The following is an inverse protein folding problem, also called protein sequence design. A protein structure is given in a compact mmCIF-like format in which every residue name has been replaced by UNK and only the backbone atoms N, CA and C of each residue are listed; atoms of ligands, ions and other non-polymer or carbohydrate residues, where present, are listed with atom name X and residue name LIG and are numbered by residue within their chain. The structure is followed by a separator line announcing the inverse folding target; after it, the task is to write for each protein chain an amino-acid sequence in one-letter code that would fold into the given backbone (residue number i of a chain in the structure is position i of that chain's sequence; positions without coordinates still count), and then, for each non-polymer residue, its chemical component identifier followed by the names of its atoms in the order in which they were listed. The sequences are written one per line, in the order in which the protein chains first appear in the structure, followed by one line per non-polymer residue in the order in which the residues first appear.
data_IF_044125881071
#
_entry.id   IF_044125881071
#
_cell.length_a   1.000
_cell.length_b   1.000
_cell.length_c   1.000
_cell.angle_alpha   90.00
_cell.angle_beta   90.00
_cell.angle_gamma   90.00
#
_symmetry.space_group_name_H-M   'P 1'
#
loop_
_entity.id
_entity.type
_entity.pdbx_description
1 polymer ?
#
# COMPACT_ATOMS: atom_id res chain seq x y z
N UNK A 1 -60.17 -23.82 22.94
CA UNK A 1 -61.20 -23.56 22.21
C UNK A 1 -61.09 -22.94 20.78
N UNK A 2 -60.45 -23.37 19.67
CA UNK A 2 -60.21 -23.55 18.29
C UNK A 2 -61.36 -22.90 17.58
N UNK A 3 -61.49 -21.35 17.10
CA UNK A 3 -62.75 -21.00 16.80
C UNK A 3 -62.48 -21.82 14.93
N UNK A 4 -63.55 -21.93 14.39
CA UNK A 4 -63.63 -22.40 12.64
C UNK A 4 -63.69 -21.20 11.97
N UNK A 5 -62.31 -20.92 10.94
CA UNK A 5 -62.35 -20.30 10.23
C UNK A 5 -62.85 -20.52 9.44
N UNK A 6 -64.04 -19.31 8.73
CA UNK A 6 -65.06 -19.49 7.90
C UNK A 6 -64.66 -19.64 6.28
N UNK A 7 -65.39 -19.75 5.64
CA UNK A 7 -65.21 -20.30 4.18
C UNK A 7 -64.24 -19.38 3.20
N UNK A 8 -63.19 -19.62 2.78
CA UNK A 8 -63.15 -18.56 1.54
C UNK A 8 -63.61 -18.85 0.26
N UNK A 9 -64.19 -17.81 -0.13
CA UNK A 9 -64.82 -17.67 -1.29
C UNK A 9 -63.35 -17.22 -2.27
N UNK A 10 -63.25 -18.22 -3.01
CA UNK A 10 -61.94 -17.90 -4.06
C UNK A 10 -62.20 -17.46 -5.31
N UNK A 11 -62.00 -16.21 -5.47
CA UNK A 11 -62.55 -15.36 -6.38
C UNK A 11 -61.86 -15.68 -7.91
N UNK A 12 -63.02 -15.92 -8.95
CA UNK A 12 -62.31 -16.10 -10.07
C UNK A 12 -61.52 -15.49 -10.63
N UNK A 13 -60.11 -16.02 -11.04
CA UNK A 13 -59.34 -15.49 -11.59
C UNK A 13 -59.47 -14.70 -12.57
N UNK A 14 -59.40 -13.16 -12.95
CA UNK A 14 -59.78 -12.26 -14.18
C UNK A 14 -58.78 -13.04 -15.30
N UNK A 15 -59.24 -13.38 -16.48
CA UNK A 15 -58.88 -14.35 -17.39
C UNK A 15 -57.15 -13.36 -18.06
N UNK A 16 -57.80 -12.03 -18.03
CA UNK A 16 -56.27 -11.15 -18.26
C UNK A 16 -55.15 -10.94 -17.48
N UNK A 17 -55.15 -11.40 -15.86
CA UNK A 17 -54.12 -12.13 -15.22
C UNK A 17 -53.77 -13.36 -15.61
N UNK A 18 -54.12 -14.40 -16.05
CA UNK A 18 -53.76 -15.55 -16.71
C UNK A 18 -52.85 -15.25 -17.65
N UNK A 19 -53.46 -14.48 -18.91
CA UNK A 19 -52.94 -14.28 -19.68
C UNK A 19 -51.57 -13.74 -19.74
N UNK A 20 -51.48 -12.63 -18.84
CA UNK A 20 -50.14 -12.21 -18.22
C UNK A 20 -49.03 -12.76 -17.62
N UNK A 21 -49.72 -13.81 -16.35
CA UNK A 21 -48.98 -15.05 -15.77
C UNK A 21 -48.57 -16.15 -16.55
N UNK A 22 -49.15 -16.31 -17.60
CA UNK A 22 -49.00 -17.47 -18.93
C UNK A 22 -47.43 -16.66 -19.82
N UNK A 23 -47.52 -15.36 -20.39
CA UNK A 23 -46.49 -14.93 -20.82
C UNK A 23 -45.42 -14.21 -20.15
N UNK A 24 -45.58 -14.18 -18.89
CA UNK A 24 -44.48 -14.15 -18.13
C UNK A 24 -43.67 -15.39 -17.71
N UNK A 25 -44.31 -16.42 -17.80
CA UNK A 25 -43.94 -17.71 -17.82
C UNK A 25 -42.85 -18.14 -18.53
N UNK A 26 -43.76 -18.16 -20.07
CA UNK A 26 -42.90 -18.18 -21.59
C UNK A 26 -41.35 -17.32 -21.23
N UNK A 27 -41.42 -16.01 -21.08
CA UNK A 27 -40.23 -15.25 -20.88
C UNK A 27 -39.07 -15.86 -20.06
N UNK A 28 -39.49 -16.51 -18.93
CA UNK A 28 -38.64 -17.06 -17.88
C UNK A 28 -38.27 -18.33 -18.57
N UNK A 29 -38.96 -19.16 -18.89
CA UNK A 29 -38.50 -20.37 -19.93
C UNK A 29 -37.79 -19.84 -20.96
N UNK A 30 -37.65 -19.40 -22.13
CA UNK A 30 -37.46 -18.44 -23.28
C UNK A 30 -35.79 -18.27 -22.35
N UNK A 31 -35.52 -17.35 -21.23
CA UNK A 31 -34.76 -16.74 -20.55
C UNK A 31 -33.51 -18.33 -19.97
N UNK A 32 -34.42 -19.06 -19.65
CA UNK A 32 -33.15 -20.25 -19.15
C UNK A 32 -33.14 -21.47 -20.12
N UNK A 33 -33.48 -21.38 -21.47
CA UNK A 33 -33.62 -22.35 -22.26
C UNK A 33 -32.69 -22.28 -23.15
N UNK A 34 -32.73 -20.96 -23.52
CA UNK A 34 -32.06 -20.21 -24.92
C UNK A 34 -30.55 -20.11 -24.18
N UNK A 35 -29.93 -20.88 -25.51
CA UNK A 35 -28.28 -20.66 -25.19
C UNK A 35 -27.84 -19.58 -26.30
N UNK A 36 -26.82 -18.79 -24.80
CA UNK A 36 -26.56 -17.56 -24.49
C UNK A 36 -25.79 -18.14 -26.06
N UNK A 37 -26.21 -17.03 -27.48
CA UNK A 37 -25.40 -16.90 -28.16
C UNK A 37 -23.99 -16.31 -28.10
N UNK A 38 -23.15 -17.20 -28.42
CA UNK A 38 -21.62 -16.66 -28.66
C UNK A 38 -21.27 -16.10 -29.25
N UNK A 39 -21.28 -14.67 -28.50
CA UNK A 39 -20.28 -13.56 -28.70
C UNK A 39 -19.29 -13.58 -29.35
N UNK A 40 -19.12 -13.39 -30.33
CA UNK A 40 -17.29 -13.72 -31.19
C UNK A 40 -16.71 -12.68 -30.63
N UNK A 41 -15.61 -13.69 -29.50
CA UNK A 41 -14.47 -13.27 -28.94
C UNK A 41 -13.39 -12.55 -29.98
N UNK A 42 -13.22 -11.53 -30.09
CA UNK A 42 -12.18 -10.93 -30.63
C UNK A 42 -10.86 -11.56 -29.71
N UNK A 43 -10.05 -11.86 -30.92
CA UNK A 43 -9.02 -12.77 -30.28
C UNK A 43 -8.09 -12.33 -29.95
N UNK A 44 -8.06 -11.13 -28.84
CA UNK A 44 -6.87 -10.53 -28.35
C UNK A 44 -6.09 -11.11 -27.24
N UNK A 45 -5.13 -11.81 -27.58
CA UNK A 45 -4.04 -12.37 -26.94
C UNK A 45 -3.97 -11.99 -25.03
N UNK A 46 -5.22 -12.08 -24.36
CA UNK A 46 -5.26 -12.06 -22.83
C UNK A 46 -4.22 -13.00 -22.56
N UNK A 47 -2.78 -12.48 -22.08
CA UNK A 47 -2.12 -13.80 -21.75
C UNK A 47 -2.64 -14.18 -20.05
N UNK A 48 -3.20 -15.50 -19.24
CA UNK A 48 -4.05 -15.88 -18.05
C UNK A 48 -3.23 -14.93 -16.87
N UNK A 49 -4.37 -14.34 -16.38
CA UNK A 49 -3.49 -14.09 -14.55
C UNK A 49 -2.78 -14.61 -13.75
N UNK A 50 -1.51 -14.61 -14.00
CA UNK A 50 -1.13 -15.43 -13.03
C UNK A 50 -1.29 -16.04 -11.62
N UNK A 51 -1.91 -17.21 -11.38
CA UNK A 51 -2.75 -17.90 -10.23
C UNK A 51 -1.82 -17.21 -8.83
N UNK A 52 -3.10 -16.18 -7.92
CA UNK A 52 -2.20 -16.10 -6.77
C UNK A 52 -1.50 -17.29 -5.65
N UNK A 53 -0.63 -17.29 -6.06
CA UNK A 53 0.56 -18.00 -5.08
C UNK A 53 0.66 -17.30 -3.50
N UNK A 54 -0.20 -16.41 -3.15
CA UNK A 54 0.16 -15.79 -1.75
C UNK A 54 -0.88 -14.70 -1.41
N UNK A 55 -1.38 -15.09 -0.07
CA UNK A 55 -2.62 -14.54 0.77
C UNK A 55 -2.67 -12.53 0.22
N UNK A 56 -1.69 -12.33 -0.23
CA UNK A 56 -1.12 -10.71 -0.64
C UNK A 56 -1.71 -10.82 -2.08
N UNK A 57 -1.59 -11.44 -2.81
CA UNK A 57 -2.11 -11.96 -4.53
C UNK A 57 -3.07 -10.62 -4.51
N UNK A 58 -2.97 -9.86 -6.02
CA UNK A 58 -4.90 -9.83 -6.52
C UNK A 58 -5.16 -10.44 -5.88
N UNK A 59 -7.08 -9.59 -5.88
CA UNK A 59 -8.08 -10.55 -5.41
C UNK A 59 -8.88 -11.17 -6.86
N UNK A 60 -8.66 -10.31 -8.06
CA UNK A 60 -8.85 -11.39 -9.19
C UNK A 60 -7.93 -12.37 -9.61
N UNK A 61 -6.76 -12.81 -9.05
CA UNK A 61 -6.18 -13.93 -9.22
C UNK A 61 -6.76 -15.31 -8.73
N UNK A 62 -6.96 -16.41 -9.89
CA UNK A 62 -7.29 -17.97 -8.79
C UNK A 62 -6.24 -17.93 -7.73
N UNK A 63 -7.27 -18.53 -6.44
CA UNK A 63 -6.49 -19.39 -4.86
C UNK A 63 -5.63 -20.32 -5.18
N UNK A 64 -4.86 -20.75 -5.42
CA UNK A 64 -4.41 -22.17 -5.51
C UNK A 64 -3.84 -22.35 -3.99
N UNK A 65 -3.82 -23.30 -3.43
CA UNK A 65 -3.22 -23.55 -2.11
C UNK A 65 -1.91 -24.19 -2.16
N UNK A 66 -0.92 -23.74 -1.63
CA UNK A 66 0.43 -24.31 -1.83
C UNK A 66 -0.15 -25.78 -0.91
N UNK A 67 0.77 -26.67 -1.26
CA UNK A 67 0.83 -27.54 -0.31
C UNK A 67 1.96 -27.52 0.69
N UNK A 68 1.56 -28.01 1.77
CA UNK A 68 2.44 -28.08 2.75
C UNK A 68 4.19 -28.41 2.32
N UNK A 69 4.57 -29.31 1.79
CA UNK A 69 5.47 -29.48 1.36
C UNK A 69 6.36 -28.83 0.63
N UNK A 70 5.63 -27.43 -0.27
CA UNK A 70 6.23 -26.82 -0.89
C UNK A 70 6.92 -25.72 -0.83
N UNK A 71 6.57 -25.13 0.83
CA UNK A 71 6.99 -24.05 2.08
C UNK A 71 8.25 -24.22 1.62
N UNK A 72 9.57 -23.44 1.45
CA UNK A 72 10.78 -23.49 1.27
C UNK A 72 11.13 -22.70 3.11
N UNK A 73 11.45 -23.35 3.59
CA UNK A 73 12.16 -22.18 4.83
C UNK A 73 12.46 -21.19 4.06
N UNK A 74 12.29 -19.93 5.51
CA UNK A 74 12.76 -18.31 4.76
C UNK A 74 14.38 -18.38 4.27
N UNK A 75 14.27 -17.37 3.30
CA UNK A 75 15.88 -17.91 2.76
C UNK A 75 16.89 -17.32 3.80
N UNK A 76 17.78 -18.07 3.95
CA UNK A 76 18.94 -17.83 4.93
C UNK A 76 20.28 -17.19 4.22
N UNK A 77 20.32 -15.73 4.16
CA UNK A 77 21.44 -15.38 3.48
C UNK A 77 22.58 -14.98 5.09
N UNK A 78 23.52 -14.57 4.38
CA UNK A 78 24.49 -14.52 5.51
C UNK A 78 24.58 -12.66 5.46
N UNK A 79 24.03 -11.76 4.88
CA UNK A 79 23.25 -10.63 5.28
C UNK A 79 22.52 -10.53 5.85
N UNK A 80 21.56 -11.34 5.79
CA UNK A 80 20.32 -11.14 7.00
C UNK A 80 20.33 -12.31 7.61
N UNK A 81 21.70 -13.25 8.32
CA UNK A 81 21.75 -13.54 9.43
C UNK A 81 22.90 -12.29 9.93
N UNK A 82 23.74 -11.61 9.66
CA UNK A 82 24.39 -10.69 9.87
C UNK A 82 23.52 -9.40 10.86
N UNK A 83 22.30 -8.72 9.85
CA UNK A 83 21.32 -8.20 10.62
C UNK A 83 20.76 -8.62 11.51
N UNK A 84 20.54 -9.69 11.70
CA UNK A 84 19.80 -10.46 12.77
C UNK A 84 20.27 -10.13 14.06
N UNK A 85 22.09 -10.61 13.96
CA UNK A 85 22.76 -10.60 14.83
C UNK A 85 22.92 -9.33 15.44
N UNK A 86 23.30 -8.77 14.72
CA UNK A 86 23.51 -7.29 15.07
C UNK A 86 22.12 -6.74 15.74
N UNK A 87 21.13 -6.76 15.59
CA UNK A 87 20.13 -6.02 16.09
C UNK A 87 19.54 -6.64 17.51
N UNK A 88 19.77 -8.35 17.31
CA UNK A 88 19.89 -8.79 18.55
C UNK A 88 20.90 -7.98 19.45
N UNK A 89 21.88 -7.77 19.18
CA UNK A 89 22.52 -6.59 20.17
C UNK A 89 22.31 -5.77 20.86
N UNK A 90 21.38 -4.86 20.00
CA UNK A 90 20.90 -3.94 20.11
C UNK A 90 19.92 -3.71 20.96
N UNK A 91 18.96 -4.94 20.71
CA UNK A 91 18.23 -5.04 21.52
C UNK A 91 18.46 -5.98 22.75
N UNK A 92 19.13 -6.59 23.55
CA UNK A 92 20.05 -6.53 24.36
C UNK A 92 20.38 -5.92 25.30
N UNK A 93 21.11 -4.56 24.87
CA UNK A 93 21.92 -3.76 25.34
C UNK A 93 20.55 -2.84 25.96
N UNK A 94 19.44 -2.29 24.64
CA UNK A 94 18.18 -1.45 25.08
C UNK A 94 17.52 -2.44 26.27
N UNK A 95 16.86 -3.64 26.28
CA UNK A 95 15.99 -4.25 27.15
C UNK A 95 16.49 -5.29 27.96
N UNK A 96 17.51 -5.29 27.85
CA UNK A 96 17.99 -6.31 29.00
C UNK A 96 18.89 -5.47 30.08
N UNK A 97 19.83 -4.99 29.54
CA UNK A 97 20.85 -3.87 29.65
C UNK A 97 20.49 -2.77 30.44
N UNK A 98 19.41 -2.01 29.60
CA UNK A 98 19.10 -0.99 29.63
C UNK A 98 18.37 -0.40 31.03
N UNK A 99 18.15 0.73 31.21
CA UNK A 99 17.29 1.56 32.45
C UNK A 99 15.59 0.84 32.09
N UNK A 100 14.81 0.38 32.50
CA UNK A 100 13.67 0.06 33.26
C UNK A 100 12.68 0.80 32.34
N UNK A 101 12.49 2.01 32.34
CA UNK A 101 12.02 3.41 31.62
C UNK A 101 11.80 3.15 30.66
N UNK A 102 13.32 3.19 30.00
CA UNK A 102 13.33 3.31 28.60
C UNK A 102 13.26 2.19 27.80
N UNK A 103 12.48 1.13 28.20
CA UNK A 103 12.51 -0.18 27.49
C UNK A 103 11.00 0.15 26.91
N UNK A 104 11.35 -0.63 25.36
CA UNK A 104 10.49 -0.67 24.65
C UNK A 104 9.38 -1.31 25.14
N UNK A 105 7.47 -1.21 25.10
CA UNK A 105 6.65 -2.25 25.98
C UNK A 105 6.75 -3.36 24.61
N UNK A 106 7.46 -3.76 23.80
CA UNK A 106 7.52 -4.95 23.43
C UNK A 106 8.06 -5.21 21.83
N UNK A 107 8.83 -5.66 21.42
CA UNK A 107 9.84 -6.18 20.02
C UNK A 107 9.18 -6.90 19.76
N UNK A 108 8.87 -7.03 18.01
CA UNK A 108 8.74 -8.20 17.59
C UNK A 108 9.67 -8.21 16.32
N UNK A 109 10.28 -9.20 15.57
CA UNK A 109 11.14 -9.46 14.83
C UNK A 109 10.11 -10.52 13.57
N UNK A 110 10.14 -10.04 12.90
CA UNK A 110 10.25 -11.44 11.62
C UNK A 110 11.54 -11.35 10.66
N UNK A 111 10.88 -12.32 9.84
CA UNK A 111 12.02 -12.80 8.89
C UNK A 111 11.31 -12.94 7.94
N UNK A 112 11.30 -12.42 6.59
CA UNK A 112 10.79 -12.67 5.58
C UNK A 112 11.21 -13.53 4.60
N UNK A 113 10.01 -14.64 4.35
CA UNK A 113 9.68 -16.16 4.03
C UNK A 113 9.64 -15.88 2.28
N UNK A 114 9.49 -14.85 1.49
CA UNK A 114 9.60 -14.90 0.00
C UNK A 114 10.37 -14.41 -0.86
N UNK A 115 11.12 -15.26 -1.76
CA UNK A 115 12.07 -14.67 -2.45
C UNK A 115 11.93 -13.20 -2.88
N UNK A 116 13.56 -12.50 -2.89
CA UNK A 116 13.52 -11.27 -3.15
C UNK A 116 13.13 -11.16 -4.80
N UNK A 117 12.97 -10.27 -5.24
CA UNK A 117 12.81 -9.84 -6.76
C UNK A 117 13.80 -9.59 -7.63
N UNK A 118 14.90 -8.77 -6.87
CA UNK A 118 15.96 -8.80 -7.27
C UNK A 118 17.16 -9.64 -6.71
N UNK A 119 18.18 -9.82 -7.20
CA UNK A 119 19.41 -10.65 -6.35
C UNK A 119 20.49 -10.20 -6.09
N UNK A 120 20.38 -8.42 -7.19
CA UNK A 120 21.81 -7.89 -6.69
C UNK A 120 20.99 -6.54 -5.70
N UNK A 121 21.82 -6.23 -4.54
CA UNK A 121 21.21 -4.72 -3.72
C UNK A 121 21.84 -3.76 -3.84
N UNK A 122 22.74 -3.45 -5.48
CA UNK A 122 23.35 -2.64 -5.19
C UNK A 122 22.26 -1.40 -5.96
N UNK A 123 22.62 -0.38 -5.57
CA UNK A 123 21.75 1.24 -5.60
C UNK A 123 21.18 1.32 -7.33
N UNK A 124 22.24 0.89 -7.86
CA UNK A 124 22.28 1.24 -9.53
C UNK A 124 21.20 0.36 -9.99
N UNK A 125 21.11 -0.42 -9.89
CA UNK A 125 20.14 -1.92 -10.13
C UNK A 125 18.87 -2.15 -9.23
N UNK A 126 18.95 -1.41 -8.34
CA UNK A 126 18.01 -0.98 -7.67
C UNK A 126 17.09 -0.17 -8.30
N UNK A 127 17.87 0.73 -8.78
CA UNK A 127 17.40 2.37 -9.56
C UNK A 127 16.78 2.44 -11.05
N UNK A 128 17.24 1.16 -11.60
CA UNK A 128 16.68 0.41 -12.62
C UNK A 128 15.12 0.51 -12.94
N UNK A 129 14.46 1.15 -13.72
CA UNK A 129 12.90 1.36 -13.82
C UNK A 129 12.04 -0.27 -13.88
N UNK A 130 12.78 -1.35 -14.69
CA UNK A 130 12.64 -2.15 -14.70
C UNK A 130 12.09 -3.66 -13.41
N UNK A 131 13.23 -2.94 -12.65
CA UNK A 131 13.29 -3.42 -11.09
C UNK A 131 12.45 -3.36 -10.39
N UNK A 132 12.18 -1.43 -10.68
CA UNK A 132 10.97 -1.21 -9.79
C UNK A 132 9.47 -1.98 -9.31
N UNK A 133 9.13 -2.25 -10.37
CA UNK A 133 7.61 -3.06 -9.72
C UNK A 133 7.79 -4.51 -8.97
N UNK A 134 8.95 -5.04 -9.53
CA UNK A 134 9.10 -5.91 -8.59
C UNK A 134 9.42 -5.81 -6.90
N UNK A 135 10.33 -5.18 -7.26
CA UNK A 135 11.20 -4.52 -5.87
C UNK A 135 10.10 -3.81 -5.31
N UNK A 136 9.31 -2.85 -5.20
CA UNK A 136 8.01 -2.28 -4.54
C UNK A 136 6.95 -3.19 -4.27
N UNK A 137 7.06 -4.51 -5.13
CA UNK A 137 5.65 -5.64 -4.74
C UNK A 137 6.21 -6.66 -3.45
N UNK A 138 7.39 -6.49 -3.85
CA UNK A 138 8.30 -7.80 -2.74
C UNK A 138 8.38 -6.70 -1.42
N UNK A 139 8.78 -5.34 -1.09
CA UNK A 139 8.71 -4.37 -0.11
C UNK A 139 7.29 -4.05 0.22
N UNK A 140 6.26 -4.24 -0.48
CA UNK A 140 5.05 -3.89 0.22
C UNK A 140 4.42 -5.17 1.02
N UNK A 141 4.61 -6.41 -0.01
CA UNK A 141 4.35 -7.65 1.18
C UNK A 141 5.06 -7.93 2.34
N UNK A 142 6.06 -7.54 2.29
CA UNK A 142 6.90 -7.54 3.96
C UNK A 142 6.58 -6.05 5.06
N UNK A 143 5.90 -5.52 4.80
CA UNK A 143 5.25 -3.92 5.13
C UNK A 143 3.86 -4.48 5.56
N UNK A 144 3.56 -5.41 4.66
CA UNK A 144 1.80 -5.73 4.51
C UNK A 144 2.26 -7.00 6.10
N UNK A 145 2.93 -8.34 5.86
CA UNK A 145 3.33 -8.95 6.66
C UNK A 145 3.73 -8.76 8.10
N UNK A 146 4.66 -7.89 8.01
CA UNK A 146 5.01 -6.85 9.63
C UNK A 146 3.56 -6.06 10.07
N UNK A 147 2.67 -5.38 9.08
CA UNK A 147 1.75 -4.87 9.57
C UNK A 147 0.43 -5.43 10.12
N UNK A 148 0.08 -6.84 9.24
CA UNK A 148 -1.01 -7.75 10.10
C UNK A 148 -0.66 -8.62 11.29
N UNK A 149 0.67 -8.84 11.27
CA UNK A 149 1.27 -9.46 12.57
C UNK A 149 1.27 -9.05 13.37
N UNK A 150 1.43 -7.67 13.72
CA UNK A 150 1.75 -6.51 14.80
C UNK A 150 0.66 -5.80 14.93
N UNK A 151 -0.46 -5.62 14.15
CA UNK A 151 -1.45 -4.45 14.74
C UNK A 151 -2.70 -5.31 15.55
N UNK A 152 -2.70 -4.69 17.03
CA UNK A 152 -3.07 -5.11 18.15
C UNK A 152 -4.02 -4.11 18.29
N UNK A 153 -5.31 -4.51 18.75
CA UNK A 153 -6.94 -3.54 19.25
C UNK A 153 -6.50 -2.06 20.10
N UNK A 154 -5.20 -2.30 20.53
CA UNK A 154 -4.73 -1.35 21.72
C UNK A 154 -3.92 -0.22 20.49
N UNK A 155 -3.60 -0.42 19.93
CA UNK A 155 -2.82 0.34 18.78
C UNK A 155 -3.38 1.59 18.22
N UNK A 156 -3.05 2.83 18.51
CA UNK A 156 -3.71 4.01 17.84
C UNK A 156 -2.54 4.67 16.80
N UNK A 157 -1.60 4.14 16.63
CA UNK A 157 -0.84 4.66 15.78
C UNK A 157 0.48 4.05 15.03
N UNK A 158 0.42 4.00 13.62
CA UNK A 158 1.40 3.11 13.35
C UNK A 158 2.10 4.26 13.03
N UNK A 159 3.73 4.40 12.97
CA UNK A 159 5.00 5.00 12.92
C UNK A 159 5.54 3.81 11.50
N UNK A 160 5.51 4.35 10.21
CA UNK A 160 6.61 3.77 9.61
C UNK A 160 7.07 4.58 9.34
N UNK A 161 8.64 3.78 9.16
CA UNK A 161 10.00 4.19 9.51
C UNK A 161 11.49 3.35 9.00
N UNK A 162 11.86 3.94 7.55
CA UNK A 162 12.50 3.03 6.79
C UNK A 162 14.05 3.20 7.85
N UNK A 163 15.10 2.20 7.70
CA UNK A 163 16.06 2.07 8.39
C UNK A 163 16.81 2.62 8.76
N UNK A 164 17.15 3.58 7.02
CA UNK A 164 18.23 4.19 6.89
C UNK A 164 18.21 5.91 7.09
N UNK A 165 17.12 5.59 7.95
CA UNK A 165 16.32 6.74 8.37
C UNK A 165 17.38 7.48 9.53
N UNK A 166 18.65 8.41 9.92
CA UNK A 166 19.29 8.43 10.76
C UNK A 166 19.35 9.51 11.85
N UNK A 167 18.58 10.88 11.08
CA UNK A 167 17.94 11.82 11.78
C UNK A 167 16.59 12.20 11.63
N UNK A 168 16.20 12.62 12.76
CA UNK A 168 14.92 13.39 13.04
C UNK A 168 14.75 14.12 14.39
N UNK A 169 13.89 15.03 14.57
CA UNK A 169 13.42 15.46 15.72
C UNK A 169 13.47 14.48 16.90
N UNK A 170 13.57 14.40 17.98
CA UNK A 170 13.71 13.21 19.25
C UNK A 170 12.00 13.42 19.65
N UNK A 171 11.35 14.62 19.27
CA UNK A 171 10.05 14.72 19.31
C UNK A 171 8.71 14.28 17.64
N UNK A 172 9.72 13.73 17.08
CA UNK A 172 8.90 12.89 15.93
C UNK A 172 7.85 12.69 16.26
N UNK A 173 7.46 11.44 17.00
CA UNK A 173 6.06 11.45 17.09
C UNK A 173 4.87 11.93 17.60
N UNK A 174 5.37 12.95 18.76
CA UNK A 174 4.57 14.16 19.02
C UNK A 174 4.43 14.98 17.84
N UNK A 175 5.22 15.80 17.34
CA UNK A 175 5.31 16.44 15.89
C UNK A 175 4.10 16.05 15.25
N UNK A 176 4.25 14.87 14.09
CA UNK A 176 3.57 14.45 13.55
C UNK A 176 1.89 14.30 14.34
N UNK A 177 2.24 13.63 16.02
CA UNK A 177 0.26 13.17 15.89
C UNK A 177 -0.47 14.57 16.43
N UNK A 178 0.19 15.45 16.71
CA UNK A 178 -0.50 16.89 16.84
C UNK A 178 -1.27 17.58 15.87
N UNK A 179 -0.91 17.11 14.76
CA UNK A 179 -2.03 17.58 13.49
C UNK A 179 -2.92 16.46 13.60
N UNK A 180 -3.38 15.38 13.77
CA UNK A 180 -4.34 14.61 14.43
C UNK A 180 -4.96 14.46 12.97
N UNK A 181 -4.10 13.83 12.06
CA UNK A 181 -4.34 13.93 10.43
C UNK A 181 -4.08 12.01 10.58
N UNK A 182 -5.15 11.29 9.48
CA UNK A 182 -4.87 9.84 9.59
C UNK A 182 -3.89 9.53 8.62
N UNK A 183 -3.52 10.33 7.98
CA UNK A 183 -2.08 10.14 7.48
C UNK A 183 -1.42 11.36 6.81
N UNK A 184 0.02 11.01 7.52
CA UNK A 184 0.65 12.42 7.70
C UNK A 184 2.84 12.09 7.89
N UNK A 185 3.23 12.41 7.16
CA UNK A 185 4.20 12.23 6.18
C UNK A 185 5.29 13.85 5.90
N UNK A 186 6.62 13.70 7.16
CA UNK A 186 7.25 14.76 6.87
C UNK A 186 8.16 14.74 5.57
N UNK A 187 9.08 16.03 5.07
CA UNK A 187 9.90 15.70 4.25
C UNK A 187 11.02 14.86 4.27
N UNK A 188 11.46 14.17 3.06
CA UNK A 188 12.35 13.63 3.23
C UNK A 188 13.86 14.16 2.46
N UNK A 189 14.83 14.18 2.86
CA UNK A 189 16.51 14.68 2.83
C UNK A 189 17.40 14.08 2.88
N UNK A 190 18.59 13.95 2.00
CA UNK A 190 19.78 13.92 2.94
C UNK A 190 21.00 14.69 2.66
N UNK A 191 21.55 14.59 3.60
CA UNK A 191 22.95 15.69 3.56
C UNK A 191 24.08 15.15 3.03
N UNK A 192 24.69 15.38 2.10
CA UNK A 192 26.03 15.30 1.73
C UNK A 192 27.23 16.67 2.04
N UNK A 193 28.62 15.94 1.56
CA UNK A 193 29.51 16.96 1.61
C UNK A 193 29.84 17.51 0.26
N UNK A 194 29.63 18.58 0.16
CA UNK A 194 29.62 19.46 -1.53
C UNK A 194 31.58 19.02 -1.38
N UNK A 195 31.72 18.66 -2.52
CA UNK A 195 33.27 18.24 -3.25
C UNK A 195 34.18 19.82 -3.20
N UNK A 196 33.15 20.95 -3.60
CA UNK A 196 33.90 21.95 -3.73
C UNK A 196 34.23 23.08 -2.85
N UNK A 197 32.97 23.08 -2.24
CA UNK A 197 32.56 24.11 -0.95
C UNK A 197 33.35 23.37 0.26
N UNK A 198 33.51 22.05 -0.07
CA UNK A 198 33.42 21.59 1.62
C UNK A 198 32.32 21.22 3.07
N UNK A 199 31.13 21.85 2.00
CA UNK A 199 30.53 22.04 3.41
C UNK A 199 29.30 20.61 3.03
N UNK A 200 28.41 20.92 4.31
CA UNK A 200 27.76 19.89 4.74
C UNK A 200 26.24 20.70 4.26
N UNK A 201 25.47 19.92 2.82
CA UNK A 201 24.97 20.78 2.14
C UNK A 201 23.39 19.35 2.11
N UNK A 202 22.24 20.29 1.98
CA UNK A 202 20.91 19.02 1.77
C UNK A 202 20.60 18.87 -0.04
N UNK A 203 20.13 17.78 -0.40
CA UNK A 203 19.33 17.12 -1.35
C UNK A 203 17.99 16.58 -0.76
N UNK A 204 17.23 17.14 -1.32
CA UNK A 204 15.57 15.70 -1.72
C UNK A 204 16.24 14.78 -1.73
N UNK A 205 15.35 13.99 -0.99
CA UNK A 205 15.59 11.85 -1.13
C UNK A 205 14.48 11.53 -1.98
N UNK A 206 13.68 11.84 -1.35
CA UNK A 206 11.81 11.26 -1.31
C UNK A 206 11.22 11.78 -2.21
N UNK A 207 10.87 11.46 -3.45
CA UNK A 207 10.07 11.85 -4.51
C UNK A 207 8.50 11.28 -4.44
N UNK A 208 8.31 10.23 -3.54
CA UNK A 208 7.07 9.47 -3.24
C UNK A 208 5.97 10.03 -3.19
N UNK A 209 6.23 11.47 -2.19
CA UNK A 209 4.77 12.17 -1.52
C UNK A 209 4.70 13.69 -2.48
N UNK A 210 3.89 13.30 -3.13
CA UNK A 210 3.10 14.42 -4.12
C UNK A 210 1.86 14.90 -4.35
N UNK A 211 1.04 15.73 -4.80
CA UNK A 211 0.18 15.79 -5.46
C UNK A 211 -0.37 15.34 -6.82
N UNK A 212 -1.55 15.08 -6.99
CA UNK A 212 -1.46 14.31 -8.16
C UNK A 212 -1.57 15.51 -9.52
N UNK A 213 -1.54 15.61 -10.84
CA UNK A 213 -1.61 16.11 -11.73
C UNK A 213 -2.83 15.59 -12.64
N UNK A 214 -3.48 16.87 -13.63
CA UNK A 214 -4.30 15.95 -15.01
C UNK A 214 -2.94 14.85 -15.55
N UNK A 215 -2.29 15.56 -15.54
CA UNK A 215 -1.23 14.41 -17.09
C UNK A 215 -0.98 13.37 -17.06
N UNK A 216 -0.38 13.11 -15.22
CA UNK A 216 -0.47 11.64 -14.28
C UNK A 216 -1.87 11.18 -15.15
N UNK A 217 -2.98 11.55 -14.36
CA UNK A 217 -4.16 11.09 -14.57
C UNK A 217 -4.38 10.08 -16.53
N UNK A 218 -3.89 11.56 -16.95
CA UNK A 218 -4.61 10.75 -18.99
C UNK A 218 -3.33 10.10 -18.96
N UNK A 219 -1.56 10.21 -18.28
CA UNK A 219 -0.77 8.84 -18.95
C UNK A 219 -1.30 7.38 -18.23
N UNK A 220 -2.09 7.62 -17.11
CA UNK A 220 -2.44 6.12 -16.25
C UNK A 220 -3.87 5.77 -17.27
N UNK A 221 -4.83 6.59 -17.77
CA UNK A 221 -5.73 6.17 -18.89
C UNK A 221 -5.44 5.67 -20.00
N UNK A 222 -4.19 5.85 -19.98
CA UNK A 222 -3.66 5.25 -21.81
C UNK A 222 -2.82 4.08 -20.71
N UNK A 223 -2.59 3.75 -19.75
CA UNK A 223 -1.62 2.66 -19.40
C UNK A 223 -2.33 1.28 -19.47
N UNK A 224 -1.64 0.36 -19.76
CA UNK A 224 -2.22 -1.28 -19.31
C UNK A 224 -3.03 -1.43 -18.41
N UNK A 225 -3.55 -2.19 -17.57
CA UNK A 225 -4.32 -2.42 -16.30
C UNK A 225 -3.10 -2.90 -15.38
N UNK A 226 -2.07 -3.86 -15.86
CA UNK A 226 -1.08 -3.76 -14.73
C UNK A 226 0.19 -2.85 -14.79
N UNK A 227 0.02 -2.18 -15.56
CA UNK A 227 1.29 -1.27 -15.37
C UNK A 227 1.06 0.39 -14.42
N UNK A 228 2.62 0.56 -13.94
CA UNK A 228 2.56 1.57 -13.08
C UNK A 228 3.59 2.62 -12.90
N UNK A 229 2.53 3.61 -12.37
CA UNK A 229 3.49 5.08 -12.99
C UNK A 229 4.69 5.40 -11.25
N UNK A 230 5.98 5.61 -12.00
CA UNK A 230 6.95 5.86 -11.13
C UNK A 230 8.01 7.61 -11.20
N UNK A 231 7.70 8.10 -10.05
CA UNK A 231 8.26 9.33 -10.18
C UNK A 231 10.04 9.40 -10.34
N UNK A 232 10.52 9.98 -10.48
CA UNK A 232 12.11 10.03 -10.82
C UNK A 232 12.55 9.91 -12.05
N UNK A 233 11.48 9.06 -13.13
CA UNK A 233 12.05 8.92 -14.20
C UNK A 233 12.04 9.52 -15.34
N UNK A 234 12.92 9.93 -16.19
CA UNK A 234 13.31 11.27 -17.13
C UNK A 234 11.64 10.35 -18.66
N UNK A 235 11.52 9.53 -18.74
CA UNK A 235 10.77 8.85 -19.90
C UNK A 235 9.36 8.93 -19.37
N UNK A 236 9.15 9.54 -18.19
CA UNK A 236 7.65 9.55 -17.71
C UNK A 236 7.83 10.98 -16.88
N UNK A 237 7.46 11.26 -17.17
CA UNK A 237 6.65 13.01 -16.98
C UNK A 237 5.85 12.83 -16.31
N UNK A 238 5.39 13.04 -14.90
CA UNK A 238 4.21 12.53 -14.63
C UNK A 238 3.45 14.17 -13.92
N UNK A 239 4.05 15.36 -14.06
CA UNK A 239 4.17 16.44 -13.28
C UNK A 239 3.29 16.78 -12.26
N UNK A 240 3.25 15.82 -11.16
CA UNK A 240 3.13 16.10 -10.04
C UNK A 240 3.79 16.55 -9.34
N UNK A 241 3.04 17.69 -8.33
CA UNK A 241 3.70 18.64 -7.59
C UNK A 241 4.27 17.57 -6.40
N UNK A 242 5.75 17.66 -6.50
CA UNK A 242 6.37 16.86 -5.02
C UNK A 242 6.45 17.68 -4.72
N UNK A 243 6.37 17.54 -3.07
CA UNK A 243 6.77 17.41 -1.85
C UNK A 243 7.75 17.94 -1.32
N UNK A 244 8.99 17.64 -1.85
CA UNK A 244 10.29 17.49 -2.20
C UNK A 244 10.76 18.92 -2.24
N UNK A 245 10.17 19.70 -2.92
CA UNK A 245 10.51 20.86 -3.77
C UNK A 245 9.54 21.83 -3.17
N UNK A 246 8.78 21.74 -2.02
CA UNK A 246 7.55 22.44 -1.64
C UNK A 246 8.09 23.20 -0.55
N UNK A 247 8.84 22.52 0.21
CA UNK A 247 9.28 23.20 1.70
C UNK A 247 10.47 24.84 1.24
N UNK A 248 9.81 25.78 2.39
CA UNK A 248 10.90 26.79 2.46
C UNK A 248 11.56 27.00 3.43
N UNK A 249 12.61 27.54 3.77
CA UNK A 249 13.30 27.61 4.56
C UNK A 249 12.98 28.79 5.51
N UNK A 250 12.62 28.64 6.99
CA UNK A 250 12.55 29.57 7.72
C UNK A 250 11.04 29.82 8.07
N UNK A 251 10.25 29.23 7.29
CA UNK A 251 8.80 28.84 7.20
C UNK A 251 8.16 27.59 8.37
N UNK A 252 7.14 27.78 8.67
CA UNK A 252 6.80 26.80 10.10
C UNK A 252 6.69 25.54 9.32
N UNK A 253 7.09 24.71 10.37
CA UNK A 253 7.59 23.59 10.38
C UNK A 253 6.35 22.92 10.08
N UNK A 254 5.31 23.27 10.81
CA UNK A 254 3.71 22.73 10.76
C UNK A 254 2.72 23.06 9.62
N UNK A 255 3.34 23.56 8.55
CA UNK A 255 1.92 23.91 7.41
C UNK A 255 2.16 22.39 6.75
N UNK A 256 1.06 22.28 6.65
CA UNK A 256 0.14 21.09 6.01
C UNK A 256 -0.18 21.44 4.51
N UNK A 257 0.23 20.50 3.95
CA UNK A 257 -0.49 19.91 2.50
C UNK A 257 -1.04 18.79 2.59
N UNK A 258 -2.39 18.88 1.64
CA UNK A 258 -2.96 17.49 1.67
C UNK A 258 -2.64 16.82 0.11
N UNK A 259 -1.78 15.81 -0.08
CA UNK A 259 -1.20 14.58 -0.69
C UNK A 259 -1.83 13.94 -1.33
N UNK A 260 -1.55 13.17 -2.44
CA UNK A 260 -2.56 11.88 -3.21
C UNK A 260 -1.19 10.60 -3.33
N UNK A 261 -0.32 10.59 -3.11
CA UNK A 261 0.73 9.69 -3.24
C UNK A 261 1.68 10.10 -1.70
N UNK A 262 2.22 9.33 -0.85
CA UNK A 262 2.79 9.39 -0.07
C UNK A 262 4.28 8.64 0.15
N UNK A 263 5.21 8.89 0.93
CA UNK A 263 6.37 8.14 0.50
C UNK A 263 6.45 7.11 1.73
N UNK A 264 7.30 6.31 2.03
CA UNK A 264 7.64 5.35 3.11
C UNK A 264 8.38 5.62 4.13
N UNK A 265 9.37 6.82 3.87
CA UNK A 265 10.61 6.87 4.44
C UNK A 265 10.45 7.36 5.94
N UNK A 266 9.43 8.08 6.73
CA UNK A 266 8.70 8.32 7.39
C UNK A 266 7.55 8.41 7.66
N UNK A 267 6.13 7.73 7.76
CA UNK A 267 5.09 7.92 7.87
C UNK A 267 4.34 7.40 8.73
N UNK A 268 3.44 8.20 9.21
CA UNK A 268 2.52 7.98 10.78
C UNK A 268 1.05 8.04 10.08
N UNK A 269 0.79 6.80 10.81
CA UNK A 269 -0.80 6.74 10.57
C UNK A 269 -1.46 6.35 11.50
N UNK A 270 -2.78 6.71 11.23
CA UNK A 270 -3.63 6.54 12.04
C UNK A 270 -3.84 5.06 11.69
N UNK A 271 -3.69 4.21 13.33
CA UNK A 271 -4.60 2.73 13.45
C UNK A 271 -5.59 2.09 12.56
N UNK A 272 -6.45 3.30 12.97
CA UNK A 272 -8.22 2.76 11.88
C UNK A 272 -7.81 2.86 10.51
N UNK A 273 -7.14 3.32 9.65
CA UNK A 273 -7.03 3.86 8.19
C UNK A 273 -6.42 2.39 8.27
N UNK A 274 -5.36 1.48 8.93
CA UNK A 274 -5.38 -0.01 8.17
C UNK A 274 -6.22 -0.55 8.97
N UNK A 275 -6.91 -0.73 10.07
CA UNK A 275 -8.24 -1.35 10.22
C UNK A 275 -9.68 -1.46 9.37
N UNK A 276 -9.80 0.07 8.52
CA UNK A 276 -10.54 0.41 7.66
C UNK A 276 -9.97 -1.02 5.83
N UNK A 277 -9.09 -1.31 6.28
CA UNK A 277 -8.17 -2.47 4.95
C UNK A 277 -7.31 -1.31 3.92
N UNK A 278 -6.94 -0.29 4.44
CA UNK A 278 -5.91 0.22 3.65
C UNK A 278 -4.44 -0.25 4.18
N UNK A 279 -3.80 -0.62 3.51
CA UNK A 279 -2.57 -1.79 2.99
C UNK A 279 -1.60 -1.28 1.81
N UNK A 280 -0.48 -1.59 1.73
CA UNK A 280 0.27 -1.18 0.88
C UNK A 280 -0.04 -2.56 -0.09
N UNK A 281 -0.34 -2.36 -1.37
CA UNK A 281 -0.77 -3.14 -2.50
C UNK A 281 0.55 -3.23 -3.51
N UNK A 282 0.71 -4.92 -3.00
CA UNK A 282 1.84 -5.48 -3.79
C UNK A 282 1.61 -5.62 -5.51
N UNK A 283 0.37 -5.10 -6.06
CA UNK A 283 0.38 -5.05 -7.29
C UNK A 283 -0.32 -3.73 -7.81
N UNK A 284 -0.20 -3.43 -8.96
CA UNK A 284 -0.82 -2.19 -10.07
C UNK A 284 -2.42 -1.70 -8.90
N UNK A 285 -2.52 -0.92 -8.64
CA UNK A 285 -3.81 -0.18 -7.93
C UNK A 285 -4.00 1.16 -7.87
N UNK A 286 -4.96 1.18 -9.56
CA UNK A 286 -4.91 2.41 -10.40
C UNK A 286 -3.37 3.01 -10.72
N UNK A 287 -2.61 2.18 -11.34
CA UNK A 287 -1.50 2.61 -11.65
C UNK A 287 -0.49 2.64 -10.46
N UNK A 288 -0.58 2.98 -9.63
CA UNK A 288 0.03 2.93 -8.41
C UNK A 288 0.94 1.47 -7.22
N UNK A 289 1.78 1.62 -6.39
CA UNK A 289 2.25 0.33 -5.98
C UNK A 289 2.88 0.66 -4.54
N UNK A 290 2.57 -0.24 -3.50
CA UNK A 290 3.64 -0.06 -2.33
C UNK A 290 2.69 1.08 -1.37
N UNK A 291 3.59 2.56 -1.01
CA UNK A 291 3.24 3.49 -0.38
C UNK A 291 2.39 4.33 -1.46
N UNK A 292 2.50 4.38 -2.43
CA UNK A 292 1.88 5.37 -3.35
C UNK A 292 0.27 4.59 -3.84
N UNK A 293 0.15 3.36 -3.54
CA UNK A 293 -1.28 2.69 -3.80
C UNK A 293 -1.73 2.55 -2.27
N UNK A 294 -0.99 2.64 -1.32
CA UNK A 294 -1.87 2.86 -0.17
C UNK A 294 -2.27 4.38 -0.08
N UNK A 295 -1.95 4.97 -0.24
CA UNK A 295 -2.83 6.47 -0.66
C UNK A 295 -3.62 6.93 -0.69
N UNK A 296 -3.17 5.70 -2.03
CA UNK A 296 -4.62 5.79 -3.20
C UNK A 296 -5.70 5.31 -2.34
N UNK A 297 -5.30 4.04 -1.69
CA UNK A 297 -6.64 3.10 -1.17
C UNK A 297 -7.45 4.10 0.15
N UNK A 298 -6.07 4.71 0.93
CA UNK A 298 -6.66 5.36 1.75
C UNK A 298 -7.74 6.34 1.68
N UNK A 299 -7.56 7.07 0.50
CA UNK A 299 -8.52 7.95 0.17
C UNK A 299 -9.67 7.36 -0.73
N UNK A 300 -9.30 6.39 -1.17
CA UNK A 300 -10.81 5.60 -0.94
C UNK A 300 -11.46 5.02 -0.27
N UNK A 301 -11.70 5.45 0.70
CA UNK A 301 -11.86 4.39 2.24
C UNK A 301 -12.61 5.89 2.83
N UNK A 302 -12.17 7.22 2.37
CA UNK A 302 -12.44 8.63 2.76
C UNK A 302 -11.30 8.99 3.91
N UNK A 303 -9.80 8.44 3.68
CA UNK A 303 -9.12 8.96 4.71
C UNK A 303 -8.15 9.80 3.56
N UNK A 304 -7.76 11.04 3.63
CA UNK A 304 -6.79 12.00 3.22
C UNK A 304 -5.42 11.92 4.17
N UNK A 305 -4.34 11.75 3.20
CA UNK A 305 -3.15 11.96 3.31
C UNK A 305 -3.14 13.44 3.33
N UNK A 306 -1.79 13.48 4.22
CA UNK A 306 -1.23 15.14 4.20
C UNK A 306 0.22 14.83 4.44
N UNK A 307 0.76 16.12 4.35
CA UNK A 307 2.44 16.06 4.33
C UNK A 307 2.79 17.62 4.69
N UNK A 308 4.13 17.37 5.45
CA UNK A 308 4.74 18.64 6.22
C UNK A 308 6.19 18.51 5.58
N UNK A 309 5.95 19.83 4.13
CA UNK A 309 6.83 19.83 3.77
C UNK A 309 7.93 20.50 4.10
N UNK A 310 7.76 21.26 5.39
CA UNK A 310 8.84 22.21 5.94
C UNK A 310 9.74 21.44 7.42
N UNK A 311 8.84 20.07 7.81
CA UNK A 311 9.47 19.47 8.90
C UNK A 311 10.28 18.29 8.07
N UNK A 312 11.43 18.26 8.55
CA UNK A 312 12.70 17.40 7.66
C UNK A 312 13.10 16.58 8.91
N UNK A 313 13.08 15.42 8.11
CA UNK A 313 13.62 14.26 8.31
C UNK A 313 15.33 13.59 7.42
N UNK A 314 16.45 13.08 7.55
CA UNK A 314 16.98 12.73 7.14
C UNK A 314 17.41 11.13 6.99
N UNK A 315 17.58 10.94 5.55
CA UNK A 315 17.94 9.61 5.52
C UNK A 315 19.72 9.47 5.29
N UNK A 316 20.15 8.29 5.37
CA UNK A 316 22.14 8.32 5.03
C UNK A 316 22.32 8.29 3.92
N UNK A 317 23.48 8.90 3.71
CA UNK A 317 24.18 9.20 2.46
C UNK A 317 24.94 7.73 2.15
N UNK A 318 24.00 7.03 1.31
CA UNK A 318 24.89 5.68 0.73
C UNK A 318 26.16 6.24 0.25
#
# INVERSE_FOLDING_TARGET
MARPMGSVRLKKANPITLLLGAILSIFVIGFLVLPIGSSSSDSDSKKPASPAVHHLSPPTAPYRKVAEADRKPPPVTKEGNAATTALQEQITRTQKRGPEKDRFKSIVILRQDFEPAITSQDESERHKMQNQKGRRAVMSKARNSLLFTTLGPQTSWVLWLDADIIETPPTLIQDLARHDKPVIVPNCFQKYVNAETKKTEERAYDFNSWQDSEIAQKLGAEMGRDEILLEGYKDMPTYRSLMAYMGQEGKDEHYEIMLDGVGGTALLVKADVHRDGAMFPPFAFYHLIETEGFAKMAKRLGWQPYGLPNYKVYHYNE
#
